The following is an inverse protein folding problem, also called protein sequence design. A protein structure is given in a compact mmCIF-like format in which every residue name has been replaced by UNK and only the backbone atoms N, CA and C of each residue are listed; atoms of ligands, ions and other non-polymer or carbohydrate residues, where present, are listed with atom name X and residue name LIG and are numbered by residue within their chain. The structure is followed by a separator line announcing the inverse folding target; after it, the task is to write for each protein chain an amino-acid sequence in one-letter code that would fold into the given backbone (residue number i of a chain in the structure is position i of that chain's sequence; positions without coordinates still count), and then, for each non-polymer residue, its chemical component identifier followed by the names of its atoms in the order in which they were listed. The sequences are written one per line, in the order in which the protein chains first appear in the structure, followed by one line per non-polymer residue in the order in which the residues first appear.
data_IF_295971215689
#
_entry.id   IF_295971215689
#
_cell.length_a   1.000
_cell.length_b   1.000
_cell.length_c   1.000
_cell.angle_alpha   90.00
_cell.angle_beta   90.00
_cell.angle_gamma   90.00
#
_symmetry.space_group_name_H-M   'P 1'
#
loop_
_entity.id
_entity.type
_entity.pdbx_description
1 polymer ?
#
# COMPACT_ATOMS: atom_id res chain seq x y z
N UNK A 1 20.44 6.74 52.65
CA UNK A 1 19.15 7.77 52.55
C UNK A 1 19.90 8.73 51.01
N UNK A 2 19.02 8.24 49.95
CA UNK A 2 19.72 9.39 48.95
C UNK A 2 18.41 10.36 48.78
N UNK A 3 19.46 11.35 48.34
CA UNK A 3 18.95 12.71 48.05
C UNK A 3 18.98 12.81 46.67
N UNK A 4 17.62 13.37 46.32
CA UNK A 4 17.60 13.57 44.36
C UNK A 4 17.47 14.84 44.30
N UNK A 5 18.48 15.28 43.82
CA UNK A 5 18.45 16.52 43.48
C UNK A 5 18.21 16.70 41.68
N UNK A 6 16.92 17.97 41.93
CA UNK A 6 16.60 17.71 40.52
C UNK A 6 16.42 19.14 40.02
N UNK A 7 17.67 18.95 38.71
CA UNK A 7 18.78 19.77 38.60
C UNK A 7 17.46 20.86 37.30
N UNK A 8 17.00 21.68 37.41
CA UNK A 8 16.22 22.93 36.97
C UNK A 8 16.98 23.16 35.31
N UNK A 9 16.41 22.28 34.39
CA UNK A 9 16.96 22.92 33.23
C UNK A 9 16.40 24.44 32.20
N UNK A 10 17.06 25.59 32.49
CA UNK A 10 16.66 26.82 31.59
C UNK A 10 16.59 26.49 30.20
N UNK A 11 15.21 26.55 29.63
CA UNK A 11 15.48 26.68 28.60
C UNK A 11 15.60 27.82 28.08
N UNK A 12 17.22 28.14 26.73
CA UNK A 12 17.18 29.37 26.38
C UNK A 12 16.03 29.29 25.88
N UNK A 13 15.41 30.69 25.23
CA UNK A 13 14.51 31.26 24.20
C UNK A 13 15.13 31.58 23.15
N UNK A 14 15.49 30.63 22.25
CA UNK A 14 15.36 30.42 20.72
C UNK A 14 14.30 31.25 19.99
N UNK A 15 15.01 32.41 19.76
CA UNK A 15 13.85 33.12 18.69
C UNK A 15 14.90 33.26 17.83
N UNK A 16 14.20 33.18 16.44
CA UNK A 16 15.11 33.55 15.53
C UNK A 16 14.99 32.64 14.79
N UNK A 17 14.60 32.67 12.41
CA UNK A 17 14.29 31.78 11.52
C UNK A 17 13.39 30.99 11.53
N UNK A 18 12.18 31.66 11.50
CA UNK A 18 11.17 30.48 10.58
C UNK A 18 11.28 30.69 8.98
N UNK A 19 11.67 30.86 8.41
CA UNK A 19 12.08 30.86 6.74
C UNK A 19 12.49 29.92 6.15
N UNK A 20 12.48 28.47 6.00
CA UNK A 20 12.27 27.68 5.25
C UNK A 20 11.85 26.14 4.75
N UNK A 21 10.06 26.74 4.79
CA UNK A 21 9.33 26.16 4.66
C UNK A 21 8.46 27.24 3.19
N UNK A 22 7.96 26.92 1.94
CA UNK A 22 7.64 27.44 1.22
C UNK A 22 6.22 27.08 2.18
N UNK A 23 5.13 27.79 2.58
CA UNK A 23 4.07 28.05 2.68
C UNK A 23 3.52 28.57 1.76
N UNK A 24 3.03 27.28 0.62
CA UNK A 24 2.17 28.20 -0.29
C UNK A 24 1.29 26.70 -0.25
N UNK A 25 -0.26 27.05 0.21
CA UNK A 25 -1.50 26.91 -0.02
C UNK A 25 -1.96 27.37 -1.66
N UNK A 26 -1.74 26.13 -2.41
CA UNK A 26 -1.95 26.31 -3.73
C UNK A 26 -3.26 25.71 -3.53
N UNK A 27 -4.04 26.72 -3.60
CA UNK A 27 -5.63 26.68 -4.23
C UNK A 27 -5.72 26.45 -5.48
N UNK A 28 -5.81 25.16 -6.01
CA UNK A 28 -5.98 24.79 -7.49
C UNK A 28 -7.17 24.68 -7.38
N UNK A 29 -7.64 25.73 -8.49
CA UNK A 29 -9.14 25.65 -9.04
C UNK A 29 -9.82 24.54 -9.26
N UNK A 30 -10.98 24.69 -9.02
CA UNK A 30 -11.70 23.26 -9.07
C UNK A 30 -12.00 22.87 -10.48
N UNK A 31 -12.08 23.44 -11.15
CA UNK A 31 -11.86 23.43 -12.90
C UNK A 31 -11.69 22.67 -14.11
N UNK A 32 -10.28 22.04 -13.63
CA UNK A 32 -9.69 21.14 -14.78
C UNK A 32 -8.94 19.75 -14.54
N UNK A 33 -10.24 19.12 -14.01
CA UNK A 33 -10.21 17.80 -14.76
C UNK A 33 -10.12 17.17 -15.88
N UNK A 34 -8.80 16.63 -16.65
CA UNK A 34 -9.38 15.78 -18.04
C UNK A 34 -9.94 15.24 -17.98
N UNK A 35 -11.29 15.15 -18.88
CA UNK A 35 -12.42 14.47 -19.06
C UNK A 35 -11.63 13.13 -19.62
N UNK A 36 -11.52 11.59 -19.46
CA UNK A 36 -11.26 10.21 -19.64
C UNK A 36 -9.63 10.01 -19.79
N UNK A 37 -9.55 9.25 -18.88
CA UNK A 37 -8.21 8.18 -18.19
C UNK A 37 -8.79 6.80 -18.30
N UNK A 38 -10.05 6.28 -18.42
CA UNK A 38 -9.89 4.78 -18.12
C UNK A 38 -8.71 4.00 -18.82
N UNK A 39 -8.04 4.18 -19.18
CA UNK A 39 -6.83 3.13 -20.14
C UNK A 39 -5.63 3.52 -19.20
N UNK A 40 -5.29 4.14 -18.20
CA UNK A 40 -4.13 4.21 -17.34
C UNK A 40 -4.22 3.43 -15.77
N UNK A 41 -5.80 3.56 -15.77
CA UNK A 41 -6.51 2.97 -14.65
C UNK A 41 -6.38 1.50 -14.73
N UNK A 42 -6.82 0.88 -15.89
CA UNK A 42 -7.23 -0.27 -16.23
C UNK A 42 -5.30 -1.28 -16.17
N UNK A 43 -4.40 -0.35 -16.96
CA UNK A 43 -3.29 -0.83 -17.06
C UNK A 43 -2.43 -0.74 -15.23
N UNK A 44 -2.53 0.15 -14.46
CA UNK A 44 -1.73 0.24 -13.51
C UNK A 44 -2.67 -0.80 -12.78
N UNK A 45 -3.57 -1.46 -12.32
CA UNK A 45 -4.71 -2.25 -11.72
C UNK A 45 -4.11 -3.62 -12.00
N UNK A 46 -4.12 -3.33 -13.36
CA UNK A 46 -3.20 -4.96 -14.25
C UNK A 46 -2.00 -4.95 -13.39
N UNK A 47 -1.23 -4.25 -13.48
CA UNK A 47 0.43 -4.22 -12.89
C UNK A 47 0.31 -4.39 -11.37
N UNK A 48 -0.93 -3.76 -10.71
CA UNK A 48 -0.38 -3.98 -9.25
C UNK A 48 -1.03 -5.41 -8.78
N UNK A 49 -2.07 -5.86 -9.46
CA UNK A 49 -2.50 -7.33 -9.75
C UNK A 49 -0.95 -8.41 -9.58
N UNK A 50 -0.61 -8.31 -10.64
CA UNK A 50 0.57 -8.94 -10.86
C UNK A 50 1.74 -9.39 -9.90
N UNK A 51 2.03 -7.85 -9.62
CA UNK A 51 2.89 -7.75 -8.58
C UNK A 51 2.43 -7.90 -7.40
N UNK A 52 1.05 -7.93 -7.22
CA UNK A 52 0.17 -8.69 -5.54
C UNK A 52 0.92 -9.95 -5.65
N UNK A 53 0.49 -10.84 -6.94
CA UNK A 53 0.55 -12.12 -6.84
C UNK A 53 1.62 -13.27 -6.86
N UNK A 54 3.17 -11.79 -7.34
CA UNK A 54 4.53 -12.61 -7.10
C UNK A 54 4.81 -12.50 -5.65
N UNK A 55 4.17 -11.25 -5.00
CA UNK A 55 4.24 -11.44 -3.23
C UNK A 55 3.55 -12.36 -3.06
N UNK A 56 2.60 -13.05 -3.16
CA UNK A 56 1.83 -14.02 -2.31
C UNK A 56 2.31 -15.38 -2.95
N UNK A 57 2.89 -15.17 -4.06
CA UNK A 57 3.83 -16.72 -4.50
C UNK A 57 5.12 -16.64 -3.76
N UNK A 58 5.74 -15.97 -3.43
CA UNK A 58 7.06 -15.57 -2.55
C UNK A 58 7.09 -15.92 -0.73
N UNK A 59 5.71 -15.97 -0.82
CA UNK A 59 5.30 -15.60 0.58
C UNK A 59 4.36 -16.78 1.27
N UNK A 60 5.08 -18.73 2.04
CA UNK A 60 4.02 -19.50 1.70
C UNK A 60 3.08 -19.60 2.68
N UNK A 61 3.20 -18.65 3.74
CA UNK A 61 2.15 -18.40 4.81
C UNK A 61 0.88 -17.55 4.02
N UNK A 62 1.02 -16.38 3.61
CA UNK A 62 0.21 -15.94 3.19
C UNK A 62 -0.70 -16.91 1.52
N UNK A 63 -0.46 -17.35 1.36
CA UNK A 63 -0.27 -18.61 0.08
C UNK A 63 -1.29 -19.48 1.21
N UNK A 64 -0.70 -20.16 2.06
CA UNK A 64 -1.89 -20.87 3.12
C UNK A 64 -3.28 -20.20 3.64
N UNK A 65 -3.48 -18.77 4.12
CA UNK A 65 -4.05 -18.26 4.32
C UNK A 65 -5.16 -18.08 3.34
N UNK A 66 -5.19 -17.87 2.01
CA UNK A 66 -6.06 -17.73 1.15
C UNK A 66 -6.35 -18.96 0.40
N UNK A 67 -5.63 -20.05 0.41
CA UNK A 67 -6.02 -21.62 0.57
C UNK A 67 -7.52 -21.81 1.42
N UNK A 68 -7.02 -21.52 2.42
CA UNK A 68 -8.23 -21.81 4.03
C UNK A 68 -9.31 -21.03 3.93
N UNK A 69 -9.23 -19.51 3.43
CA UNK A 69 -10.00 -18.49 3.56
C UNK A 69 -10.99 -19.57 2.08
N UNK A 70 -10.40 -19.74 1.26
CA UNK A 70 -11.13 -19.76 -0.42
C UNK A 70 -11.64 -21.24 -0.10
N UNK A 71 -11.18 -22.15 0.67
CA UNK A 71 -11.46 -23.37 0.71
C UNK A 71 -11.32 -24.67 -0.49
N UNK A 72 -9.65 -24.21 -0.86
CA UNK A 72 -9.29 -24.51 -2.00
C UNK A 72 -7.74 -25.64 -1.67
N UNK A 73 -7.44 -26.45 -2.38
CA UNK A 73 -6.35 -26.71 -2.11
C UNK A 73 -5.06 -26.13 -2.36
N UNK A 74 -4.17 -25.94 -1.78
CA UNK A 74 -2.56 -25.17 -1.36
C UNK A 74 -1.54 -25.04 -2.79
N UNK A 75 -2.30 -26.42 -3.52
CA UNK A 75 -1.62 -26.17 -5.52
C UNK A 75 -2.59 -25.26 -5.86
N UNK A 76 -3.98 -25.48 -5.99
CA UNK A 76 -4.86 -24.99 -6.58
C UNK A 76 -4.57 -23.28 -6.67
N UNK A 77 -4.49 -22.94 -5.26
CA UNK A 77 -4.10 -21.57 -4.69
C UNK A 77 -2.76 -20.92 -5.77
N UNK A 78 -1.99 -22.07 -5.61
CA UNK A 78 -0.66 -21.25 -6.50
C UNK A 78 -0.94 -21.59 -7.71
N UNK A 79 -1.34 -22.43 -7.84
CA UNK A 79 -1.52 -22.33 -9.41
C UNK A 79 -2.34 -21.17 -10.34
N UNK A 80 -3.37 -20.93 -9.50
CA UNK A 80 -4.34 -19.67 -9.80
C UNK A 80 -3.22 -18.00 -9.49
N UNK A 81 -2.48 -17.86 -8.61
CA UNK A 81 -1.68 -16.74 -8.19
C UNK A 81 -0.57 -16.96 -9.51
N UNK A 82 -0.19 -17.85 -9.95
CA UNK A 82 0.62 -18.19 -10.74
C UNK A 82 0.10 -17.61 -12.36
N UNK A 83 -0.93 -18.03 -12.60
CA UNK A 83 -1.90 -17.38 -14.04
C UNK A 83 -1.92 -15.89 -14.39
N UNK A 84 -2.02 -15.43 -13.15
CA UNK A 84 -2.03 -13.77 -12.53
C UNK A 84 -0.90 -13.50 -12.72
N UNK A 85 0.12 -13.77 -11.95
CA UNK A 85 1.73 -12.93 -12.29
C UNK A 85 1.77 -13.04 -13.50
N UNK A 86 1.69 -13.75 -14.28
CA UNK A 86 1.98 -14.40 -15.71
C UNK A 86 1.00 -13.27 -16.70
N UNK A 87 -0.05 -12.77 -16.22
CA UNK A 87 -1.03 -12.11 -16.38
C UNK A 87 -2.41 -12.68 -17.39
N UNK A 88 -2.29 -14.03 -16.97
CA UNK A 88 -3.60 -15.24 -18.11
C UNK A 88 -4.94 -14.44 -17.05
N UNK A 89 -5.58 -14.13 -18.39
CA UNK A 89 -6.72 -13.75 -17.73
C UNK A 89 -7.58 -14.76 -17.09
N UNK A 90 -8.14 -14.80 -15.83
CA UNK A 90 -8.37 -16.27 -14.70
C UNK A 90 -9.69 -15.68 -14.17
N UNK A 91 -10.56 -16.17 -13.98
CA UNK A 91 -11.71 -15.61 -13.45
C UNK A 91 -11.31 -15.79 -11.76
N UNK A 92 -12.00 -15.24 -10.95
CA UNK A 92 -11.91 -15.25 -9.76
C UNK A 92 -11.90 -16.49 -8.84
N UNK A 93 -11.66 -16.93 -8.62
CA UNK A 93 -11.85 -18.24 -7.76
C UNK A 93 -11.12 -17.65 -6.88
N UNK A 94 -10.14 -17.09 -6.06
CA UNK A 94 -10.09 -16.37 -4.75
C UNK A 94 -10.95 -15.32 -5.04
N UNK A 95 -11.36 -15.03 -3.30
CA UNK A 95 -12.42 -14.04 -2.72
C UNK A 95 -10.98 -12.94 -2.09
N UNK A 96 -11.39 -11.78 -1.96
CA UNK A 96 -10.76 -10.63 -0.64
C UNK A 96 -9.22 -10.43 -1.23
N UNK A 97 -8.52 -10.91 -2.05
CA UNK A 97 -7.57 -10.60 -2.20
C UNK A 97 -7.01 -9.18 -3.34
N UNK A 98 -8.10 -9.03 -3.29
CA UNK A 98 -7.85 -7.86 -4.53
C UNK A 98 -9.30 -6.65 -4.44
N UNK A 99 -9.15 -5.51 -3.83
CA UNK A 99 -10.29 -5.32 -3.13
C UNK A 99 -11.02 -4.60 -4.79
N UNK A 100 -12.50 -4.53 -5.03
CA UNK A 100 -13.29 -4.16 -5.73
C UNK A 100 -13.52 -2.96 -5.53
#
# INVERSE_FOLDING_TARGET
MFTTVISTVKIPNMSGNANKYPSRVSVVDPDDRPPNQPCEREEYEKKQRKQRAELILAQHDLLIRYAVENQLSIPQTRQYFRKVALGIPTAPVIKNWFPN
#
